data_IF_496820770572
#
_entry.id   IF_496820770572
#
_cell.length_a   1.000
_cell.length_b   1.000
_cell.length_c   1.000
_cell.angle_alpha   90.00
_cell.angle_beta   90.00
_cell.angle_gamma   90.00
#
_symmetry.space_group_name_H-M   'P 1'
#
loop_
_entity.id
_entity.type
_entity.pdbx_description
1 polymer ?
#
# COMPACT_ATOMS: atom_id res chain seq x y z
N UNK A 1 44.93 14.01 -4.88
CA UNK A 1 44.06 12.69 -4.51
C UNK A 1 43.64 12.12 -5.29
N UNK A 2 43.56 10.55 -5.42
CA UNK A 2 43.69 9.49 -6.36
C UNK A 2 42.25 10.29 -6.76
N UNK A 3 41.59 10.05 -7.95
CA UNK A 3 40.13 10.54 -8.38
C UNK A 3 39.28 9.07 -8.35
N UNK A 4 40.04 7.69 -8.48
CA UNK A 4 39.00 6.49 -8.01
C UNK A 4 38.35 6.67 -6.40
N UNK A 5 39.08 6.93 -5.41
CA UNK A 5 38.48 6.87 -4.40
C UNK A 5 37.22 7.86 -4.31
N UNK A 6 36.92 8.87 -4.80
CA UNK A 6 36.10 10.03 -4.45
C UNK A 6 34.91 9.17 -4.93
N UNK A 7 35.08 8.99 -6.21
CA UNK A 7 33.53 8.00 -7.35
C UNK A 7 32.99 7.03 -6.05
N UNK A 8 34.13 6.47 -6.19
CA UNK A 8 33.52 4.76 -5.09
C UNK A 8 32.96 5.81 -3.64
N UNK A 9 33.33 6.84 -2.90
CA UNK A 9 32.34 7.23 -1.95
C UNK A 9 31.10 7.84 -2.11
N UNK A 10 30.99 8.57 -3.51
CA UNK A 10 29.49 9.00 -3.99
C UNK A 10 28.72 7.58 -4.41
N UNK A 11 29.65 6.60 -4.64
CA UNK A 11 28.33 5.55 -5.01
C UNK A 11 28.04 4.91 -3.79
N UNK A 12 28.96 4.63 -2.52
CA UNK A 12 29.00 4.42 -1.22
C UNK A 12 26.78 5.16 -0.86
N UNK A 13 27.56 6.51 -0.70
CA UNK A 13 26.31 7.53 -0.36
C UNK A 13 24.87 7.24 -0.90
N UNK A 14 25.06 6.99 -2.19
CA UNK A 14 24.04 6.94 -3.28
C UNK A 14 23.25 5.54 -2.81
N UNK A 15 23.96 4.22 -3.14
CA UNK A 15 23.46 3.34 -2.04
C UNK A 15 22.82 2.92 -0.84
N UNK A 16 23.57 4.02 -0.09
CA UNK A 16 22.79 4.11 1.32
C UNK A 16 22.15 4.90 1.55
N UNK A 17 21.60 5.54 0.50
CA UNK A 17 20.17 6.62 0.51
C UNK A 17 19.14 5.56 -0.41
N UNK A 18 19.85 4.57 -1.56
CA UNK A 18 18.33 4.03 -1.70
C UNK A 18 18.41 2.83 -0.96
N UNK A 19 18.82 2.30 -0.27
CA UNK A 19 18.76 1.13 1.12
C UNK A 19 17.84 2.08 2.27
N UNK A 20 18.29 3.20 2.51
CA UNK A 20 17.19 3.79 3.50
C UNK A 20 15.53 4.09 2.61
N UNK A 21 15.57 4.55 1.49
CA UNK A 21 14.56 4.72 0.97
C UNK A 21 13.48 3.50 0.71
N UNK A 22 14.61 2.32 0.55
CA UNK A 22 13.44 1.15 0.25
C UNK A 22 13.56 0.47 2.02
N UNK A 23 14.37 0.53 3.00
CA UNK A 23 13.48 0.41 4.31
C UNK A 23 12.83 1.36 4.84
N UNK A 24 12.46 2.37 4.71
CA UNK A 24 11.27 3.59 4.47
C UNK A 24 10.05 3.25 3.95
N UNK A 25 9.86 2.57 2.97
CA UNK A 25 9.01 1.79 2.28
C UNK A 25 8.58 0.76 2.51
N UNK A 26 8.56 0.06 4.06
CA UNK A 26 8.38 -1.10 5.05
C UNK A 26 9.09 -2.23 4.46
N UNK A 27 9.79 -2.52 3.08
CA UNK A 27 10.51 -4.08 3.40
C UNK A 27 10.99 -4.28 4.31
N UNK A 28 10.92 -5.26 4.89
CA UNK A 28 11.58 -5.87 6.29
C UNK A 28 12.87 -6.12 6.11
N UNK A 29 13.91 -5.51 6.79
CA UNK A 29 15.15 -5.44 6.77
C UNK A 29 15.55 -6.01 8.37
N UNK A 30 16.63 -6.79 8.30
CA UNK A 30 17.45 -7.48 9.78
C UNK A 30 17.84 -6.28 10.67
N UNK A 31 17.12 -6.19 11.98
CA UNK A 31 17.03 -5.15 12.72
C UNK A 31 18.64 -4.88 13.40
N UNK A 32 19.51 -5.91 13.06
CA UNK A 32 20.87 -6.15 13.59
C UNK A 32 21.89 -5.03 12.43
N UNK A 33 21.41 -5.16 11.14
CA UNK A 33 21.49 -4.09 10.15
C UNK A 33 21.24 -2.81 10.27
N UNK A 34 22.12 -1.93 10.94
CA UNK A 34 20.96 -0.34 10.99
C UNK A 34 22.30 0.53 10.05
N UNK A 35 21.25 1.36 9.60
CA UNK A 35 21.79 2.59 8.29
C UNK A 35 23.42 2.67 9.34
N UNK A 36 23.21 3.54 10.94
CA UNK A 36 24.33 3.81 11.35
C UNK A 36 25.82 2.63 10.96
N UNK A 37 24.73 1.73 11.12
CA UNK A 37 26.44 0.66 11.52
C UNK A 37 26.89 0.35 9.74
N UNK A 38 26.17 0.22 8.63
CA UNK A 38 27.07 0.08 7.53
C UNK A 38 27.49 0.99 7.30
N UNK A 39 27.24 2.45 7.41
CA UNK A 39 28.08 3.61 6.76
C UNK A 39 29.41 3.40 7.34
N UNK A 40 29.46 2.74 8.72
CA UNK A 40 30.81 2.63 9.65
C UNK A 40 31.77 1.31 9.27
N UNK A 41 30.86 0.39 7.99
CA UNK A 41 31.61 -0.69 7.33
C UNK A 41 32.94 0.21 6.61
N UNK A 42 33.98 -0.22 6.90
CA UNK A 42 35.73 0.34 6.22
C UNK A 42 35.49 -0.78 4.62
N UNK A 43 34.95 -2.01 4.95
CA UNK A 43 35.15 -2.92 3.84
C UNK A 43 34.09 -2.96 3.06
N UNK A 44 34.20 -2.17 1.91
CA UNK A 44 33.08 -1.70 0.76
C UNK A 44 32.69 -2.94 -0.04
N UNK A 45 34.00 -4.40 -0.39
CA UNK A 45 33.60 -5.55 -0.77
C UNK A 45 32.44 -6.09 -0.01
N UNK A 46 32.69 -6.09 1.65
CA UNK A 46 31.87 -7.12 2.55
C UNK A 46 30.55 -6.36 2.86
N UNK A 47 30.41 -5.17 2.81
CA UNK A 47 29.43 -4.19 2.30
C UNK A 47 28.22 -4.82 1.23
N UNK A 48 29.12 -4.66 0.28
CA UNK A 48 28.64 -4.87 -1.20
C UNK A 48 27.87 -6.46 -1.20
N UNK A 49 28.65 -7.23 -0.60
CA UNK A 49 27.96 -8.41 -0.93
C UNK A 49 26.78 -8.76 0.42
N UNK A 50 26.74 -8.09 1.14
CA UNK A 50 25.73 -8.33 2.14
C UNK A 50 24.34 -7.12 1.77
N UNK A 51 24.83 -6.40 1.44
CA UNK A 51 23.57 -5.49 0.87
C UNK A 51 22.99 -6.47 -0.38
N UNK A 52 23.77 -6.65 -1.60
CA UNK A 52 23.17 -8.08 -2.29
C UNK A 52 22.25 -9.05 -1.87
N UNK A 53 22.82 -9.56 -0.82
CA UNK A 53 22.08 -11.18 -0.45
C UNK A 53 20.79 -10.29 0.26
N UNK A 54 20.55 -9.36 0.96
CA UNK A 54 19.77 -8.90 1.53
C UNK A 54 18.05 -8.19 0.60
N UNK A 55 18.85 -7.38 -0.22
CA UNK A 55 17.72 -6.77 -0.73
C UNK A 55 17.54 -7.00 -2.58
N UNK A 56 18.54 -7.70 -2.95
CA UNK A 56 18.48 -8.61 -4.28
C UNK A 56 17.30 -9.96 -4.08
N UNK A 57 16.01 -9.72 -4.38
CA UNK A 57 15.27 -10.50 -4.50
C UNK A 57 15.94 -12.18 -5.94
N UNK A 58 16.73 -11.94 -6.95
CA UNK A 58 17.03 -12.82 -8.08
C UNK A 58 18.43 -13.57 -8.29
N UNK A 59 18.07 -14.66 -8.00
CA UNK A 59 19.85 -15.21 -7.96
C UNK A 59 20.18 -14.80 -8.98
N UNK A 60 20.47 -14.34 -10.01
CA UNK A 60 20.90 -14.48 -11.28
C UNK A 60 21.52 -12.80 -11.15
N UNK A 61 20.66 -12.26 -10.42
CA UNK A 61 21.43 -10.37 -10.06
C UNK A 61 22.19 -10.72 -8.89
N UNK A 62 22.49 -11.35 -8.08
CA UNK A 62 23.10 -12.02 -7.26
C UNK A 62 24.58 -12.74 -7.72
N UNK A 63 24.56 -12.95 -8.52
CA UNK A 63 25.69 -13.96 -9.51
C UNK A 63 26.59 -12.70 -10.43
N UNK A 64 25.39 -11.81 -10.95
CA UNK A 64 26.51 -10.90 -11.39
C UNK A 64 26.94 -9.81 -10.58
N UNK A 65 26.51 -9.81 -9.64
CA UNK A 65 27.32 -9.33 -8.48
C UNK A 65 28.32 -9.77 -8.06
N UNK A 66 28.87 -11.27 -7.78
CA UNK A 66 29.46 -11.82 -7.51
C UNK A 66 30.74 -12.02 -8.37
N UNK A 67 30.66 -12.28 -9.73
CA UNK A 67 31.01 -12.33 -10.96
C UNK A 67 32.12 -10.85 -11.23
N UNK A 68 31.44 -9.96 -10.94
CA UNK A 68 32.25 -8.25 -10.85
C UNK A 68 33.10 -8.50 -10.36
N UNK A 69 34.72 -8.65 -10.48
CA UNK A 69 35.85 -8.56 -9.91
C UNK A 69 35.95 -6.54 -9.12
N UNK A 70 35.61 -5.96 -9.98
CA UNK A 70 35.87 -4.51 -9.95
C UNK A 70 34.81 -3.74 -9.09
N UNK A 71 35.50 -3.48 -7.56
CA UNK A 71 34.56 -2.61 -6.71
C UNK A 71 33.76 -1.36 -7.36
N UNK A 72 34.15 -0.29 -8.53
CA UNK A 72 33.34 0.51 -8.57
C UNK A 72 32.83 -0.04 -9.71
N UNK A 73 32.43 -0.97 -10.53
CA UNK A 73 31.40 -1.54 -11.46
C UNK A 73 30.64 -2.32 -10.42
N UNK A 74 31.24 -3.33 -9.73
CA UNK A 74 29.74 -3.80 -8.37
C UNK A 74 29.11 -2.89 -7.60
N UNK A 75 29.46 -1.77 -7.52
CA UNK A 75 28.87 -0.92 -6.45
C UNK A 75 27.64 -0.33 -7.38
N UNK A 76 28.01 -0.10 -8.58
CA UNK A 76 27.34 0.43 -10.11
C UNK A 76 26.40 -0.17 -10.42
N UNK A 77 26.57 -1.53 -10.01
CA UNK A 77 25.39 -2.50 -10.96
C UNK A 77 24.30 -2.91 -9.52
N UNK A 78 24.60 -2.29 -8.26
CA UNK A 78 24.10 -3.09 -7.31
C UNK A 78 23.09 -1.23 -7.23
N UNK A 79 23.92 -0.47 -7.29
CA UNK A 79 22.88 0.77 -7.36
C UNK A 79 22.01 0.67 -8.35
N UNK A 80 22.01 0.20 -9.60
CA UNK A 80 20.88 0.15 -10.58
C UNK A 80 20.05 -1.00 -9.98
N UNK A 81 20.56 -2.33 -9.56
CA UNK A 81 19.31 -2.74 -9.18
C UNK A 81 18.75 -2.16 -7.87
N UNK A 82 19.17 -1.72 -7.05
CA UNK A 82 18.38 -1.50 -5.92
C UNK A 82 17.52 -0.07 -6.13
N UNK A 83 17.91 0.47 -7.64
CA UNK A 83 17.14 1.81 -8.08
C UNK A 83 15.48 1.28 -8.42
N UNK A 84 15.94 0.17 -9.14
CA UNK A 84 14.37 -0.13 -9.72
C UNK A 84 13.69 -1.34 -8.51
N UNK A 85 14.30 -2.01 -7.80
CA UNK A 85 13.65 -2.14 -6.99
C UNK A 85 12.63 -0.78 -5.66
N UNK A 86 13.49 0.23 -5.48
CA UNK A 86 13.01 1.74 -5.20
C UNK A 86 11.79 2.28 -5.86
N UNK A 87 11.83 1.81 -7.22
CA UNK A 87 10.76 2.23 -8.63
C UNK A 87 9.04 1.22 -7.98
N UNK A 88 9.79 0.15 -8.05
CA UNK A 88 9.09 -0.87 -7.53
C UNK A 88 8.09 -0.81 -5.97
N UNK A 89 8.50 -0.78 -5.11
CA UNK A 89 7.82 -0.54 -3.78
C UNK A 89 7.55 0.85 -3.65
N UNK A 90 7.88 1.98 -4.31
CA UNK A 90 7.16 3.06 -4.63
C UNK A 90 5.72 3.19 -4.87
N UNK A 91 5.40 2.37 -6.25
CA UNK A 91 4.47 1.79 -7.10
C UNK A 91 3.35 1.38 -6.17
N UNK A 92 4.16 0.43 -5.57
CA UNK A 92 3.21 -0.67 -4.13
C UNK A 92 2.21 0.45 -2.98
N UNK A 93 3.46 1.25 -2.32
CA UNK A 93 3.41 2.13 -1.44
C UNK A 93 2.07 3.06 -2.09
N UNK A 94 2.67 3.34 -3.20
CA UNK A 94 1.32 4.80 -3.93
C UNK A 94 -0.12 3.62 -4.19
N UNK A 95 -0.08 2.51 -4.37
CA UNK A 95 -1.82 1.46 -4.63
C UNK A 95 -1.72 1.36 -2.97
N UNK A 96 -1.14 0.86 -2.11
CA UNK A 96 -2.24 1.04 -0.57
C UNK A 96 -2.18 2.16 -0.28
N UNK A 97 -1.96 2.83 -0.23
CA UNK A 97 -1.77 4.69 0.17
C UNK A 97 -3.30 5.16 -0.50
N UNK A 98 -3.24 4.73 -1.81
CA UNK A 98 -4.80 5.02 -3.00
C UNK A 98 -6.03 4.03 -2.22
N UNK A 99 -5.84 3.35 -2.09
CA UNK A 99 -6.77 1.94 -1.49
C UNK A 99 -6.92 2.36 0.36
N UNK A 100 -6.43 2.98 0.77
CA UNK A 100 -6.40 3.26 2.43
C UNK A 100 -7.41 4.60 2.06
N UNK A 101 -7.41 5.27 1.36
CA UNK A 101 -7.58 6.64 1.11
C UNK A 101 -9.02 5.82 0.43
N UNK A 102 -9.45 5.58 -0.08
CA UNK A 102 -10.56 5.44 -0.44
C UNK A 102 -11.14 4.09 0.74
N UNK A 103 -10.82 3.42 1.31
CA UNK A 103 -11.25 2.78 2.30
C UNK A 103 -11.66 3.86 3.67
N UNK A 104 -11.27 5.08 3.79
CA UNK A 104 -11.65 5.83 4.81
C UNK A 104 -12.49 6.74 4.48
N UNK A 105 -12.64 6.64 3.08
CA UNK A 105 -13.96 7.65 2.62
C UNK A 105 -15.17 6.74 2.35
N UNK A 106 -15.31 5.48 1.96
CA UNK A 106 -16.43 4.68 2.44
C UNK A 106 -16.99 3.95 3.81
N UNK A 107 -15.97 3.88 4.64
CA UNK A 107 -16.06 4.02 6.11
C UNK A 107 -16.64 5.32 6.66
N UNK A 108 -16.44 6.75 6.12
CA UNK A 108 -17.09 8.15 6.26
C UNK A 108 -18.54 8.05 5.84
N UNK A 109 -18.66 7.73 4.42
CA UNK A 109 -19.97 7.62 3.81
C UNK A 109 -20.63 6.65 4.64
N UNK A 110 -20.53 5.66 4.62
CA UNK A 110 -21.29 4.77 5.10
C UNK A 110 -21.61 5.22 6.77
N UNK A 111 -20.69 5.68 7.67
CA UNK A 111 -21.04 6.62 8.94
C UNK A 111 -21.81 7.53 8.89
N UNK A 112 -22.02 8.57 7.59
CA UNK A 112 -22.92 9.51 7.39
C UNK A 112 -24.32 8.94 7.45
N UNK A 113 -24.41 8.23 6.30
CA UNK A 113 -25.69 7.57 5.78
C UNK A 113 -26.44 6.64 7.23
N UNK A 114 -25.35 6.16 8.31
CA UNK A 114 -26.13 5.47 9.51
C UNK A 114 -26.61 6.81 10.31
N UNK A 115 -25.77 7.53 10.51
CA UNK A 115 -26.30 8.91 11.35
C UNK A 115 -27.26 9.54 10.73
N UNK A 116 -27.56 9.55 9.08
CA UNK A 116 -29.09 10.60 8.54
C UNK A 116 -30.13 9.65 8.92
N UNK A 117 -29.89 8.28 8.61
CA UNK A 117 -31.05 7.36 9.06
C UNK A 117 -31.77 6.90 10.20
N UNK A 118 -30.78 7.10 11.24
CA UNK A 118 -31.18 7.53 12.58
C UNK A 118 -31.67 8.93 12.97
N UNK A 119 -31.26 10.21 12.47
CA UNK A 119 -31.80 10.91 12.67
C UNK A 119 -33.28 11.38 11.86
N UNK A 120 -33.38 10.23 10.95
CA UNK A 120 -35.01 10.11 10.26
C UNK A 120 -36.29 9.26 10.81
N UNK A 121 -35.51 8.50 11.66
CA UNK A 121 -35.90 7.46 12.46
C UNK A 121 -36.24 8.24 14.06
N UNK A 122 -35.74 8.95 14.49
CA UNK A 122 -35.88 10.30 15.54
C UNK A 122 -36.49 11.69 15.71
N UNK A 123 -36.54 11.85 13.98
CA UNK A 123 -37.63 12.56 13.41
C UNK A 123 -39.09 12.20 13.28
N UNK A 124 -39.17 10.97 13.35
CA UNK A 124 -40.39 10.24 13.14
C UNK A 124 -40.74 10.18 11.87
N UNK A 125 -40.41 10.91 10.72
CA UNK A 125 -40.01 10.94 9.05
C UNK A 125 -39.86 9.21 8.54
N UNK A 126 -40.95 8.60 9.19
CA UNK A 126 -40.85 7.02 7.66
C UNK A 126 -40.65 7.76 6.46
N UNK A 127 -39.37 7.00 6.03
CA UNK A 127 -39.04 6.75 4.55
C UNK A 127 -40.44 7.09 3.79
N UNK A 128 -40.36 7.93 3.11
CA UNK A 128 -41.84 8.51 2.06
C UNK A 128 -42.12 7.42 1.22
N UNK A 129 -40.84 6.28 0.88
CA UNK A 129 -41.17 5.38 0.16
C UNK A 129 -41.76 4.17 1.16
N UNK A 130 -41.72 3.90 2.63
CA UNK A 130 -42.49 2.94 3.23
C UNK A 130 -43.85 3.46 3.19
N UNK A 131 -44.03 4.87 3.62
CA UNK A 131 -45.47 5.07 3.44
C UNK A 131 -46.45 4.86 2.34
N UNK A 132 -45.83 5.06 0.90
CA UNK A 132 -46.36 5.10 -0.15
C UNK A 132 -46.61 3.42 -0.02
N UNK A 133 -45.58 2.53 0.41
CA UNK A 133 -45.58 1.14 0.32
C UNK A 133 -46.61 0.67 1.25
N UNK A 134 -46.81 1.39 2.78
CA UNK A 134 -47.92 1.61 3.29
C UNK A 134 -49.37 1.10 2.93
N UNK A 135 -49.49 2.75 2.14
CA UNK A 135 -50.61 2.75 1.71
C UNK A 135 -51.42 2.36 0.33
N UNK A 136 -50.57 1.67 -0.41
CA UNK A 136 -50.23 1.05 -1.70
C UNK A 136 -51.28 -0.56 -1.10
N UNK A 137 -50.17 -1.23 0.00
CA UNK A 137 -50.52 -2.39 0.55
C UNK A 137 -52.48 -2.35 1.59
N UNK A 138 -52.24 -0.90 1.67
CA UNK A 138 -53.82 -0.99 2.50
C UNK A 138 -54.90 -0.76 1.37
N UNK A 139 -54.66 -0.11 0.21
CA UNK A 139 -55.28 -0.30 -1.27
C UNK A 139 -56.17 -1.94 -2.17
N UNK A 140 -54.65 -2.45 -1.56
CA UNK A 140 -54.16 -3.54 -2.12
C UNK A 140 -55.79 -5.04 -0.74
N UNK A 141 -55.19 -4.69 0.04
CA UNK A 141 -56.19 -5.32 1.59
C UNK A 141 -57.45 -4.97 1.53
N UNK A 142 -58.23 -3.73 1.26
CA UNK A 142 -59.30 -3.12 0.48
C UNK A 142 -60.04 -3.56 -0.48
N UNK A 143 -59.14 -3.87 -1.42
CA UNK A 143 -59.86 -4.77 -2.79
C UNK A 143 -60.35 -5.56 -2.26
N UNK A 144 -59.35 -6.62 -1.66
CA UNK A 144 -59.45 -7.76 -2.10
C UNK A 144 -60.45 -8.40 -0.78
N UNK A 145 -60.44 -7.59 -0.02
CA UNK A 145 -61.69 -7.74 1.38
C UNK A 145 -63.22 -7.51 0.15
N UNK A 146 -63.22 -6.45 -0.14
CA UNK A 146 -64.24 -6.15 -1.31
C UNK A 146 -64.33 -7.47 -2.25
N UNK A 147 -63.17 -7.95 -2.92
CA UNK A 147 -64.08 -8.47 -3.38
C UNK A 147 -64.22 -10.00 -3.01
N UNK A 148 -63.70 -10.64 -1.76
CA UNK A 148 -64.24 -11.61 -0.97
C UNK A 148 -65.77 -11.39 -0.88
N UNK A 149 -65.97 -10.06 -0.64
CA UNK A 149 -67.33 -9.91 0.13
C UNK A 149 -68.63 -9.88 -1.14
N UNK A 150 -67.92 -9.64 -1.94
CA UNK A 150 -68.91 -9.77 -3.63
C UNK A 150 -68.98 -11.41 -4.14
N UNK A 151 -68.33 -12.55 -3.42
CA UNK A 151 -68.09 -13.56 -3.52
C UNK A 151 -68.72 -14.81 -2.90
N UNK A 152 -69.36 -14.28 -1.63
CA UNK A 152 -70.17 -14.75 -0.58
C UNK A 152 -71.66 -14.09 -0.24
N UNK A 153 -72.19 -13.69 -1.16
CA UNK A 153 -73.30 -12.97 -1.91
C UNK A 153 -73.80 -13.87 -3.21
#
# INVERSE_FOLDING_TARGET
FPIEDKEIDELKTLIMAQVEQIIGLGVPFPSHLTIPGMITISDLDKLTDMLAAYMLPSGKEKQVILETLDLKERLGKLSIYLDKEVKKFQVQSKIISKVQKEMGKTQRDYFLRQQLKAIQEELGEEDELTTELKELNAKIKKQKCLKMLRRKL
#
